data_IF_931083295914
#
_entry.id   IF_931083295914
#
_cell.length_a   1.000
_cell.length_b   1.000
_cell.length_c   1.000
_cell.angle_alpha   90.00
_cell.angle_beta   90.00
_cell.angle_gamma   90.00
#
_symmetry.space_group_name_H-M   'P 1'
#
loop_
_entity.id
_entity.type
_entity.pdbx_description
1 polymer ?
#
# COMPACT_ATOMS: atom_id res chain seq x y z
N UNK A 1 10.84 17.42 7.00
CA UNK A 1 10.40 16.28 6.90
C UNK A 1 9.60 16.82 5.09
N UNK A 2 9.61 17.96 5.22
CA UNK A 2 8.88 18.00 3.59
C UNK A 2 9.22 17.62 2.21
N UNK A 3 10.61 18.19 2.35
CA UNK A 3 11.14 18.30 1.04
C UNK A 3 11.60 16.69 0.75
N UNK A 4 11.74 15.86 1.77
CA UNK A 4 12.58 14.92 1.05
C UNK A 4 11.18 13.85 0.72
N UNK A 5 10.06 14.03 1.49
CA UNK A 5 8.75 13.35 0.78
C UNK A 5 8.58 13.85 -0.93
N UNK A 6 8.62 15.07 -1.33
CA UNK A 6 8.48 15.82 -2.55
C UNK A 6 10.02 14.65 -3.46
N UNK A 7 10.83 15.42 -3.00
CA UNK A 7 12.08 14.96 -3.83
C UNK A 7 11.76 13.42 -4.24
N UNK A 8 11.59 12.27 -3.32
CA UNK A 8 11.05 11.01 -3.39
C UNK A 8 9.72 10.64 -4.42
N UNK A 9 9.14 11.60 -4.14
CA UNK A 9 7.41 11.56 -5.11
C UNK A 9 8.05 11.80 -6.26
N UNK A 10 8.99 12.78 -6.11
CA UNK A 10 9.52 13.75 -7.76
C UNK A 10 10.33 12.00 -8.79
N UNK A 11 11.08 11.61 -7.78
CA UNK A 11 12.01 10.52 -8.19
C UNK A 11 11.34 9.27 -8.46
N UNK A 12 9.90 9.02 -7.79
CA UNK A 12 8.73 7.95 -8.27
C UNK A 12 8.26 8.41 -9.33
N UNK A 13 7.41 9.71 -9.52
CA UNK A 13 7.43 10.24 -10.63
C UNK A 13 8.02 9.64 -12.10
N UNK A 14 9.18 10.62 -11.84
CA UNK A 14 10.23 10.33 -12.96
C UNK A 14 9.93 8.66 -13.63
N UNK A 15 10.19 7.54 -12.35
CA UNK A 15 10.76 6.29 -12.47
C UNK A 15 9.36 5.66 -13.15
N UNK A 16 8.31 6.12 -12.91
CA UNK A 16 6.83 5.71 -13.79
C UNK A 16 6.99 6.10 -14.92
N UNK A 17 7.20 7.26 -15.29
CA UNK A 17 7.59 7.64 -16.90
C UNK A 17 8.42 6.56 -17.98
N UNK A 18 9.20 6.67 -16.89
CA UNK A 18 10.43 5.74 -17.31
C UNK A 18 9.50 4.61 -17.76
N UNK A 19 9.08 4.10 -16.61
CA UNK A 19 8.02 2.32 -17.33
C UNK A 19 7.11 2.44 -17.99
N UNK A 20 6.69 3.95 -18.27
CA UNK A 20 5.09 4.24 -19.39
C UNK A 20 6.26 3.87 -20.94
N UNK A 21 7.27 4.84 -20.63
CA UNK A 21 8.11 5.14 -22.13
C UNK A 21 8.76 3.58 -22.43
N UNK A 22 8.91 3.11 -21.63
CA UNK A 22 9.64 1.73 -22.12
C UNK A 22 8.60 0.91 -22.39
N UNK A 23 7.29 0.88 -22.44
CA UNK A 23 6.06 -0.36 -22.27
C UNK A 23 5.87 0.49 -24.03
N UNK A 24 5.55 1.83 -24.02
CA UNK A 24 5.60 2.53 -25.70
C UNK A 24 6.53 2.02 -26.10
N UNK A 25 8.19 2.09 -26.37
CA UNK A 25 8.73 1.70 -27.13
C UNK A 25 8.59 0.31 -27.41
N UNK A 26 7.86 -0.67 -26.59
CA UNK A 26 7.74 -1.80 -26.75
C UNK A 26 6.64 -2.23 -28.01
N UNK A 27 5.38 -1.37 -27.49
CA UNK A 27 4.86 -1.24 -28.18
C UNK A 27 5.23 -0.63 -30.05
N UNK A 28 5.66 0.03 -30.10
CA UNK A 28 6.07 0.56 -31.14
C UNK A 28 7.00 -0.14 -31.84
N UNK A 29 7.89 -0.57 -30.94
CA UNK A 29 8.64 -1.90 -31.70
C UNK A 29 7.83 -3.17 -32.57
N UNK A 30 6.86 -3.60 -31.65
CA UNK A 30 6.59 -4.65 -31.61
C UNK A 30 5.30 -4.46 -33.09
N UNK A 31 4.66 -2.90 -33.12
CA UNK A 31 4.04 -2.64 -34.52
C UNK A 31 4.83 -2.44 -35.66
N UNK A 32 6.22 -1.71 -35.32
CA UNK A 32 7.70 -1.53 -36.60
C UNK A 32 7.99 -3.26 -37.10
N UNK A 33 7.90 -3.97 -36.02
CA UNK A 33 8.18 -5.21 -36.59
C UNK A 33 7.50 -6.05 -37.19
N UNK A 34 7.38 -5.75 -38.71
CA UNK A 34 6.67 -6.75 -39.45
C UNK A 34 6.65 -8.23 -39.62
N UNK A 35 7.34 -8.82 -38.52
CA UNK A 35 7.68 -10.18 -38.98
C UNK A 35 6.77 -11.06 -37.71
N UNK A 36 5.80 -11.95 -38.89
CA UNK A 36 5.25 -13.33 -38.02
C UNK A 36 5.95 -14.16 -37.58
N UNK A 37 7.55 -13.89 -36.81
CA UNK A 37 7.70 -14.79 -36.28
C UNK A 37 7.36 -15.06 -34.55
N UNK A 38 7.04 -16.04 -34.44
CA UNK A 38 6.68 -16.58 -32.92
C UNK A 38 7.59 -16.61 -32.11
N UNK A 39 8.45 -16.42 -32.07
CA UNK A 39 9.64 -16.27 -31.14
C UNK A 39 10.01 -14.49 -30.87
N UNK A 40 9.45 -13.62 -31.90
CA UNK A 40 9.52 -12.30 -31.69
C UNK A 40 8.34 -12.03 -30.38
N UNK A 41 7.76 -12.45 -31.32
CA UNK A 41 5.82 -12.39 -30.19
C UNK A 41 6.16 -12.34 -28.83
N UNK A 42 6.37 -13.64 -28.94
CA UNK A 42 7.22 -13.92 -27.45
C UNK A 42 8.24 -13.19 -26.50
N UNK A 43 9.25 -12.50 -27.01
CA UNK A 43 10.12 -11.71 -26.77
C UNK A 43 10.05 -10.37 -25.75
N UNK A 44 8.85 -10.24 -26.67
CA UNK A 44 8.26 -8.52 -26.70
C UNK A 44 7.30 -9.01 -25.62
N UNK A 45 6.14 -10.14 -25.52
CA UNK A 45 5.55 -11.12 -24.31
C UNK A 45 6.47 -10.33 -22.94
N UNK A 46 7.34 -11.40 -23.40
CA UNK A 46 8.00 -11.69 -22.01
C UNK A 46 8.67 -10.02 -21.99
N UNK A 47 9.56 -9.25 -22.49
CA UNK A 47 9.56 -7.80 -21.99
C UNK A 47 8.75 -7.58 -21.97
N UNK A 48 7.44 -6.98 -21.77
CA UNK A 48 6.07 -6.42 -21.40
C UNK A 48 5.80 -7.03 -20.27
N UNK A 49 6.24 -8.47 -19.64
CA UNK A 49 5.91 -9.00 -18.48
C UNK A 49 7.04 -8.54 -17.59
N UNK A 50 8.14 -8.67 -17.90
CA UNK A 50 9.00 -7.90 -17.02
C UNK A 50 9.52 -6.58 -16.21
N UNK A 51 8.53 -5.76 -17.78
CA UNK A 51 8.38 -4.18 -17.35
C UNK A 51 7.15 -3.78 -16.29
N UNK A 52 5.85 -4.96 -16.08
CA UNK A 52 5.16 -5.27 -15.63
C UNK A 52 5.40 -5.48 -13.99
N UNK A 53 6.33 -6.14 -14.19
CA UNK A 53 6.84 -7.13 -13.08
C UNK A 53 7.36 -6.07 -12.10
N UNK A 54 8.37 -5.28 -12.95
CA UNK A 54 9.60 -4.22 -12.18
C UNK A 54 8.46 -3.15 -11.45
N UNK A 55 7.62 -2.83 -11.85
CA UNK A 55 6.61 -1.25 -11.83
C UNK A 55 5.91 -2.11 -10.05
N UNK A 56 5.28 -2.63 -10.93
CA UNK A 56 4.73 -3.50 -9.39
C UNK A 56 5.77 -3.85 -8.05
N UNK A 57 6.94 -4.59 -8.70
CA UNK A 57 7.71 -4.48 -7.07
C UNK A 57 8.54 -3.48 -6.89
N UNK A 58 8.65 -2.35 -7.69
CA UNK A 58 9.61 -1.08 -7.06
C UNK A 58 7.81 -0.32 -6.42
N UNK A 59 6.72 -0.42 -6.63
CA UNK A 59 5.56 0.37 -5.91
C UNK A 59 5.42 -0.56 -4.61
N UNK A 60 5.50 -1.64 -4.62
CA UNK A 60 5.55 -2.10 -3.51
C UNK A 60 6.41 -2.14 -2.51
N UNK A 61 7.86 -2.19 -3.09
CA UNK A 61 9.21 -1.73 -2.37
C UNK A 61 9.31 -0.74 -1.70
N UNK A 62 8.36 0.91 -1.86
CA UNK A 62 8.90 1.23 -0.99
C UNK A 62 7.70 1.37 0.31
N UNK A 63 6.62 0.73 0.22
CA UNK A 63 5.56 0.30 1.45
C UNK A 63 6.74 -0.91 2.53
N UNK A 64 7.01 -2.01 1.53
CA UNK A 64 7.94 -2.28 2.38
C UNK A 64 9.02 -2.13 3.06
N UNK A 65 10.03 -0.82 2.09
CA UNK A 65 10.82 0.24 2.74
C UNK A 65 10.91 0.83 4.40
N UNK A 66 9.61 1.43 4.43
CA UNK A 66 9.04 2.15 5.12
C UNK A 66 8.82 1.02 6.23
N UNK A 67 8.02 0.34 6.33
CA UNK A 67 7.60 -0.98 6.93
C UNK A 67 8.89 -1.41 7.61
N UNK A 68 9.57 -2.13 7.16
CA UNK A 68 11.59 -2.51 7.26
C UNK A 68 12.06 -1.76 8.45
N UNK A 69 12.10 0.01 7.77
CA UNK A 69 12.79 0.66 8.72
C UNK A 69 12.51 1.01 9.70
N UNK A 70 10.36 1.39 10.07
CA UNK A 70 10.24 1.63 11.14
C UNK A 70 10.00 0.15 12.19
N UNK A 71 10.06 -1.00 11.96
CA UNK A 71 10.22 -1.92 12.01
C UNK A 71 11.67 -2.23 13.23
N UNK A 72 12.84 -1.92 12.06
CA UNK A 72 14.16 -1.86 12.77
C UNK A 72 14.43 -0.77 14.13
N UNK A 73 13.35 0.32 14.02
CA UNK A 73 13.93 1.25 14.78
C UNK A 73 12.97 0.92 16.50
N UNK A 74 11.93 -0.19 16.54
CA UNK A 74 11.53 -0.26 17.00
C UNK A 74 12.06 -1.75 18.07
N UNK A 75 12.88 -2.38 16.92
CA UNK A 75 13.44 -3.42 17.26
C UNK A 75 14.96 -2.87 18.25
N UNK A 76 15.40 -1.83 18.19
CA UNK A 76 16.51 -1.18 18.24
C UNK A 76 15.99 0.17 19.63
N UNK A 77 14.70 0.03 19.39
CA UNK A 77 14.35 0.45 21.04
C UNK A 77 14.11 -0.34 21.73
N UNK A 78 13.33 -1.67 21.46
CA UNK A 78 13.31 -2.91 22.51
C UNK A 78 14.95 -3.45 22.92
N UNK A 79 15.75 -3.17 22.39
CA UNK A 79 16.91 -3.90 22.74
C UNK A 79 17.89 -2.56 23.90
N UNK A 80 17.38 -1.50 23.66
CA UNK A 80 17.34 -0.26 24.95
C UNK A 80 16.94 -0.55 25.87
N UNK A 81 15.86 -0.63 25.69
CA UNK A 81 14.49 -0.98 26.96
C UNK A 81 15.25 -2.56 27.89
N UNK A 82 15.51 -3.57 26.87
CA UNK A 82 16.00 -4.89 27.87
C UNK A 82 17.14 -4.72 27.82
N UNK A 83 18.06 -3.41 27.94
CA UNK A 83 19.29 -3.34 28.52
C UNK A 83 18.98 -2.23 29.45
N UNK A 84 17.98 -1.95 30.02
CA UNK A 84 17.89 -0.78 30.86
C UNK A 84 18.20 0.66 30.57
N UNK A 85 18.35 0.71 29.45
CA UNK A 85 19.19 1.87 28.91
C UNK A 85 18.36 3.22 28.88
N UNK A 86 18.76 4.22 28.83
CA UNK A 86 17.96 5.33 28.51
C UNK A 86 17.22 5.84 27.70
N UNK A 87 15.88 5.44 27.52
CA UNK A 87 15.42 5.22 25.99
C UNK A 87 15.30 6.88 25.73
N UNK A 88 15.16 7.69 26.64
CA UNK A 88 14.81 9.27 26.16
C UNK A 88 16.32 9.66 26.38
N UNK A 89 17.24 9.59 26.84
CA UNK A 89 18.52 10.19 26.18
C UNK A 89 18.84 9.32 24.49
N UNK A 90 18.35 8.11 24.27
CA UNK A 90 18.38 7.56 23.29
C UNK A 90 17.76 8.13 21.96
N UNK A 91 16.18 8.50 22.29
CA UNK A 91 16.24 8.75 21.11
C UNK A 91 16.35 10.48 21.02
N UNK A 92 16.55 10.96 21.79
CA UNK A 92 17.64 12.52 21.71
C UNK A 92 18.58 12.47 20.99
N UNK A 93 19.87 11.50 21.19
CA UNK A 93 20.52 11.16 20.55
C UNK A 93 20.56 10.88 18.92
N UNK A 94 19.54 9.93 18.88
CA UNK A 94 19.13 9.35 17.55
C UNK A 94 18.23 11.02 16.85
N UNK A 95 18.00 11.28 17.09
CA UNK A 95 16.85 12.57 16.63
C UNK A 95 18.51 13.59 16.34
N UNK A 96 18.75 13.81 17.33
CA UNK A 96 20.21 15.12 16.63
C UNK A 96 20.89 14.07 15.47
N UNK A 97 21.39 12.59 15.49
CA UNK A 97 22.05 12.31 14.49
C UNK A 97 21.35 12.14 13.27
N UNK A 98 19.79 12.01 13.27
CA UNK A 98 19.21 11.98 11.76
C UNK A 98 19.34 13.71 11.39
N UNK A 99 18.80 14.61 12.15
CA UNK A 99 19.14 16.17 11.90
C UNK A 99 20.43 16.42 11.41
N UNK A 100 21.39 16.02 11.39
CA UNK A 100 23.11 15.95 10.94
C UNK A 100 22.99 15.61 9.84
N UNK A 101 22.58 14.41 9.33
CA UNK A 101 22.83 13.70 8.20
C UNK A 101 21.91 14.99 7.04
N UNK A 102 20.83 15.28 7.60
CA UNK A 102 20.55 16.58 6.39
C UNK A 102 21.05 17.63 6.49
N UNK A 103 21.87 17.61 6.83
CA UNK A 103 22.66 18.98 6.62
C UNK A 103 24.54 18.50 6.03
N UNK A 104 24.43 18.26 4.19
CA UNK A 104 25.36 18.22 3.42
C UNK A 104 26.01 19.24 3.91
N UNK A 105 27.51 18.93 4.66
CA UNK A 105 28.72 20.16 4.53
C UNK A 105 28.62 21.55 4.63
N UNK A 106 28.54 22.26 5.57
CA UNK A 106 29.07 23.27 5.59
C UNK A 106 30.16 22.84 6.98
N UNK A 107 31.20 23.27 7.28
CA UNK A 107 32.20 23.56 7.95
C UNK A 107 33.25 21.82 8.59
N UNK A 108 34.09 21.65 7.50
CA UNK A 108 34.75 21.70 7.96
C UNK A 108 35.67 22.72 8.40
N UNK A 109 35.43 23.85 9.25
CA UNK A 109 36.75 24.77 9.41
C UNK A 109 36.93 24.22 11.17
N UNK A 110 37.51 23.91 12.00
CA UNK A 110 37.87 23.94 12.93
C UNK A 110 37.10 24.63 14.50
N UNK A 111 37.42 24.17 14.96
CA UNK A 111 36.93 24.89 16.73
C UNK A 111 35.90 24.97 17.19
N UNK A 112 35.33 24.75 18.29
CA UNK A 112 36.33 24.32 19.77
C UNK A 112 34.93 24.04 20.54
N UNK A 113 35.73 23.70 22.17
CA UNK A 113 34.73 23.24 22.99
C UNK A 113 34.19 24.72 23.64
N UNK A 114 32.58 24.88 23.50
CA UNK A 114 32.02 25.48 24.49
C UNK A 114 30.41 24.95 24.95
N UNK A 115 30.92 24.68 26.31
CA UNK A 115 29.90 23.78 27.78
C UNK A 115 28.82 24.50 27.48
N UNK A 116 28.00 24.59 27.39
CA UNK A 116 26.78 25.12 27.74
C UNK A 116 26.01 24.23 28.89
N UNK A 117 26.28 24.98 30.28
CA UNK A 117 25.23 24.46 31.18
C UNK A 117 23.40 25.19 30.75
N UNK A 118 22.76 24.68 30.49
CA UNK A 118 21.52 25.11 30.57
C UNK A 118 21.00 24.77 31.82
N UNK A 119 20.51 26.04 32.84
CA UNK A 119 20.19 26.05 34.36
C UNK A 119 18.47 25.87 34.28
N UNK A 120 18.24 25.07 35.27
CA UNK A 120 17.21 24.29 35.19
C UNK A 120 16.02 25.19 36.09
N UNK A 121 15.17 25.89 35.34
CA UNK A 121 14.17 27.58 36.09
C UNK A 121 13.17 27.64 34.84
N UNK A 122 12.96 26.41 34.03
CA UNK A 122 11.32 26.34 33.81
C UNK A 122 10.59 24.96 34.13
N UNK A 123 11.02 24.60 35.47
CA UNK A 123 9.35 24.14 35.85
C UNK A 123 8.83 24.56 36.96
N UNK A 124 7.61 24.94 36.22
CA UNK A 124 6.37 25.67 36.83
C UNK A 124 5.46 25.35 35.84
N UNK A 125 4.04 24.55 36.06
CA UNK A 125 3.42 24.47 37.14
C UNK A 125 2.24 23.33 36.69
N UNK A 126 2.16 22.17 37.27
CA UNK A 126 0.51 21.82 37.13
C UNK A 126 0.75 20.52 38.45
N UNK A 127 0.04 21.49 39.22
CA UNK A 127 0.05 20.77 41.20
C UNK A 127 -0.84 19.37 40.74
N UNK A 128 -0.43 18.52 42.11
CA UNK A 128 -1.16 17.64 42.52
C UNK A 128 -1.75 17.65 43.85
N UNK A 129 -3.25 17.67 43.62
CA UNK A 129 -3.80 17.95 44.75
C UNK A 129 -4.65 16.74 45.06
N UNK A 130 -4.64 16.36 46.46
CA UNK A 130 -5.31 15.04 47.27
C UNK A 130 -6.66 15.11 47.20
N UNK A 131 -7.41 14.06 46.82
CA UNK A 131 -8.70 13.51 47.46
C UNK A 131 -10.13 14.96 47.66
N UNK A 132 -10.78 14.51 47.12
CA UNK A 132 -12.15 13.97 47.05
C UNK A 132 -13.36 13.94 45.90
N UNK A 133 -14.30 13.12 45.90
CA UNK A 133 -15.37 12.71 45.04
C UNK A 133 -15.47 12.37 43.79
N UNK A 134 -15.93 10.89 44.16
CA UNK A 134 -16.22 10.29 42.78
C UNK A 134 -17.90 11.02 42.16
N UNK A 135 -16.99 11.74 41.50
CA UNK A 135 -18.24 11.96 39.95
C UNK A 135 -17.75 12.03 38.58
N UNK A 136 -18.00 10.65 38.16
CA UNK A 136 -17.63 10.53 36.52
C UNK A 136 -18.05 11.88 35.48
N UNK A 137 -17.92 13.11 35.64
CA UNK A 137 -18.20 13.82 34.85
C UNK A 137 -18.36 13.19 33.27
N UNK A 138 -19.25 13.33 32.64
CA UNK A 138 -19.05 12.88 30.97
C UNK A 138 -17.94 13.76 30.42
N UNK A 139 -16.81 13.45 30.73
CA UNK A 139 -15.85 13.57 30.20
C UNK A 139 -15.49 12.56 28.96
N UNK A 140 -16.15 11.67 28.87
CA UNK A 140 -15.20 10.74 27.36
C UNK A 140 -17.29 10.79 26.42
N UNK A 141 -16.89 12.19 26.48
CA UNK A 141 -17.84 11.78 24.71
C UNK A 141 -17.28 11.44 23.50
N UNK A 142 -16.58 10.37 22.67
CA UNK A 142 -16.33 9.62 21.90
C UNK A 142 -17.23 10.63 20.65
N UNK A 143 -16.61 11.80 19.81
CA UNK A 143 -16.92 12.15 19.05
C UNK A 143 -15.59 11.99 18.25
N UNK A 144 -15.79 10.72 17.02
CA UNK A 144 -15.08 10.90 16.15
C UNK A 144 -14.41 12.02 14.97
N UNK A 145 -13.10 12.89 15.64
CA UNK A 145 -12.68 13.33 14.69
C UNK A 145 -12.73 13.25 13.54
N UNK A 146 -13.30 14.40 12.31
CA UNK A 146 -13.86 14.31 11.11
C UNK A 146 -12.37 13.80 10.51
N UNK A 147 -11.10 14.17 11.05
CA UNK A 147 -9.71 13.83 10.07
C UNK A 147 -9.45 12.52 10.07
N UNK A 148 -10.13 11.24 10.93
CA UNK A 148 -10.19 10.09 10.75
C UNK A 148 -10.84 8.97 10.29
N UNK A 149 -11.62 10.06 9.57
CA UNK A 149 -13.24 9.36 8.46
C UNK A 149 -12.31 8.68 7.68
N UNK A 150 -12.46 7.73 7.14
CA UNK A 150 -12.07 7.05 6.18
C UNK A 150 -12.43 7.22 4.81
N UNK A 151 -11.57 7.92 3.94
CA UNK A 151 -12.43 8.91 2.65
C UNK A 151 -13.59 7.83 2.05
N UNK A 152 -13.63 6.14 2.45
CA UNK A 152 -14.33 5.79 1.92
C UNK A 152 -15.72 4.94 3.11
N UNK A 153 -16.72 5.38 2.74
CA UNK A 153 -18.05 5.51 3.06
C UNK A 153 -18.13 3.50 3.19
N UNK A 154 -18.64 3.15 4.10
CA UNK A 154 -19.30 1.62 4.39
C UNK A 154 -20.33 1.49 2.87
N UNK A 155 -20.18 0.77 2.14
CA UNK A 155 -21.59 0.66 1.06
C UNK A 155 -22.03 -0.95 1.30
N UNK A 156 -23.04 -0.88 2.53
CA UNK A 156 -24.10 -1.97 2.57
C UNK A 156 -23.96 -2.91 1.36
N UNK A 157 -24.19 -2.89 0.20
CA UNK A 157 -24.10 -3.40 -0.98
C UNK A 157 -22.59 -4.18 -1.88
N UNK A 158 -21.84 -3.98 -0.55
CA UNK A 158 -20.33 -4.57 -0.81
C UNK A 158 -19.53 -5.13 0.40
N UNK A 159 -19.73 -6.17 0.27
CA UNK A 159 -18.78 -7.55 1.39
C UNK A 159 -17.45 -6.93 1.64
N UNK A 160 -17.25 -6.53 2.93
CA UNK A 160 -15.16 -6.55 3.43
C UNK A 160 -14.75 -7.54 2.56
N UNK A 161 -13.58 -6.97 2.59
CA UNK A 161 -12.42 -7.84 2.15
C UNK A 161 -12.31 -9.24 2.65
N UNK A 162 -12.87 -9.51 4.17
CA UNK A 162 -12.33 -10.48 4.87
C UNK A 162 -13.46 -11.81 4.18
N UNK A 163 -14.59 -11.57 3.94
CA UNK A 163 -15.38 -12.22 3.45
C UNK A 163 -15.19 -12.83 2.12
N UNK A 164 -14.61 -14.05 2.12
CA UNK A 164 -13.99 -15.02 1.53
C UNK A 164 -15.54 -15.93 0.49
N UNK A 165 -16.10 -15.20 -0.50
CA UNK A 165 -17.01 -15.92 -1.06
C UNK A 165 -16.18 -16.72 -2.08
N UNK A 166 -17.01 -18.18 -1.90
CA UNK A 166 -16.35 -18.98 -2.89
C UNK A 166 -16.38 -18.66 -4.20
N UNK A 167 -14.89 -18.71 -5.25
CA UNK A 167 -14.53 -18.29 -6.74
C UNK A 167 -16.29 -18.76 -7.45
N UNK A 168 -16.82 -19.66 -6.97
CA UNK A 168 -17.92 -20.27 -8.02
C UNK A 168 -19.08 -19.41 -7.06
N UNK A 169 -19.43 -18.80 -6.36
CA UNK A 169 -20.96 -18.23 -6.52
C UNK A 169 -20.62 -16.72 -6.35
N UNK A 170 -19.11 -16.02 -6.31
CA UNK A 170 -18.91 -14.98 -7.16
C UNK A 170 -18.97 -14.66 -8.94
N UNK A 171 -18.72 -15.55 -9.43
CA UNK A 171 -18.49 -16.35 -10.61
C UNK A 171 -20.48 -16.28 -10.88
N UNK A 172 -21.19 -17.32 -10.62
CA UNK A 172 -22.62 -16.99 -10.95
C UNK A 172 -23.67 -16.01 -10.63
N UNK A 173 -23.47 -14.74 -9.08
CA UNK A 173 -23.41 -13.58 -8.83
C UNK A 173 -23.24 -12.65 -10.27
N UNK A 174 -22.27 -12.70 -10.05
CA UNK A 174 -21.65 -11.68 -11.81
C UNK A 174 -22.64 -11.72 -12.67
N UNK A 175 -22.77 -13.09 -13.44
CA UNK A 175 -23.60 -13.93 -14.08
C UNK A 175 -25.04 -13.56 -14.10
N UNK A 176 -25.71 -13.60 -12.90
CA UNK A 176 -27.16 -13.03 -13.00
C UNK A 176 -27.46 -11.59 -12.64
N UNK A 177 -26.20 -11.03 -11.92
CA UNK A 177 -26.55 -9.36 -12.50
C UNK A 177 -26.33 -8.89 -14.11
N UNK A 178 -25.23 -9.71 -14.80
CA UNK A 178 -25.27 -9.14 -15.89
C UNK A 178 -26.13 -10.30 -16.91
N UNK A 179 -26.98 -10.95 -16.50
CA UNK A 179 -28.59 -11.50 -17.22
C UNK A 179 -29.77 -10.33 -16.75
N UNK A 180 -29.68 -10.21 -15.54
CA UNK A 180 -31.01 -9.25 -15.32
C UNK A 180 -30.97 -7.01 -15.95
N UNK A 181 -29.43 -6.84 -15.79
CA UNK A 181 -29.34 -5.96 -16.59
C UNK A 181 -29.43 -6.10 -18.32
N UNK A 182 -29.72 -7.35 -18.58
CA UNK A 182 -29.81 -7.47 -20.33
C UNK A 182 -31.26 -7.42 -20.66
N UNK A 183 -31.92 -8.30 -19.40
CA UNK A 183 -33.39 -8.42 -19.51
C UNK A 183 -33.87 -6.95 -19.67
N UNK A 184 -33.59 -5.73 -18.96
CA UNK A 184 -33.85 -4.58 -18.59
C UNK A 184 -33.71 -3.72 -20.11
N UNK A 185 -32.65 -3.75 -20.82
CA UNK A 185 -32.52 -3.10 -22.00
C UNK A 185 -32.90 -3.88 -23.67
N UNK A 186 -33.01 -5.77 -23.51
CA UNK A 186 -33.95 -6.14 -24.49
C UNK A 186 -35.08 -6.54 -24.35
N UNK A 187 -36.30 -6.11 -25.01
CA UNK A 187 -37.74 -6.85 -24.85
C UNK A 187 -38.20 -7.36 -25.75
N UNK A 188 -37.14 -8.13 -26.49
CA UNK A 188 -36.82 -9.91 -27.18
C UNK A 188 -36.84 -11.08 -26.19
N UNK A 189 -37.77 -12.05 -25.95
CA UNK A 189 -37.03 -12.95 -24.93
C UNK A 189 -36.19 -13.82 -25.67
N UNK A 190 -35.97 -14.02 -27.73
CA UNK A 190 -35.46 -14.74 -27.74
C UNK A 190 -33.74 -14.53 -27.87
N UNK A 191 -33.61 -12.79 -27.51
CA UNK A 191 -31.97 -12.44 -27.62
C UNK A 191 -31.37 -12.97 -25.88
N UNK A 192 -32.52 -13.07 -25.51
CA UNK A 192 -32.43 -13.67 -23.79
C UNK A 192 -32.31 -15.33 -23.66
N UNK A 193 -32.25 -15.70 -24.42
CA UNK A 193 -31.85 -17.19 -24.57
C UNK A 193 -30.74 -17.32 -25.39
N UNK A 194 -30.80 -16.50 -26.66
CA UNK A 194 -29.26 -16.60 -27.28
C UNK A 194 -28.10 -16.35 -26.97
N UNK A 195 -28.39 -15.41 -26.07
CA UNK A 195 -27.26 -14.92 -24.79
C UNK A 195 -26.82 -15.45 -23.62
N UNK A 196 -27.79 -15.85 -22.77
CA UNK A 196 -27.95 -17.14 -21.90
C UNK A 196 -27.71 -18.37 -21.86
N UNK A 197 -27.34 -18.99 -23.65
CA UNK A 197 -27.32 -20.05 -24.03
C UNK A 197 -25.26 -19.97 -24.41
N UNK A 198 -24.87 -18.49 -24.92
CA UNK A 198 -23.34 -18.45 -25.28
C UNK A 198 -22.39 -18.28 -23.60
N UNK A 199 -23.41 -17.99 -22.57
CA UNK A 199 -22.99 -17.67 -20.86
C UNK A 199 -22.77 -19.08 -20.50
N UNK A 200 -23.59 -20.05 -20.53
CA UNK A 200 -23.70 -21.52 -20.70
C UNK A 200 -22.93 -22.07 -21.23
N UNK A 201 -21.91 -22.04 -22.05
CA UNK A 201 -21.04 -22.39 -23.11
C UNK A 201 -19.52 -22.25 -22.56
N UNK A 202 -19.19 -20.88 -22.06
CA UNK A 202 -18.42 -19.98 -21.27
C UNK A 202 -17.92 -20.86 -20.07
N UNK A 203 -18.92 -21.45 -19.26
CA UNK A 203 -19.03 -21.75 -17.92
C UNK A 203 -18.40 -23.41 -17.93
N UNK A 204 -18.82 -24.32 -19.21
CA UNK A 204 -18.22 -25.36 -19.42
C UNK A 204 -16.61 -25.42 -19.63
N UNK A 205 -16.67 -24.82 -20.21
CA UNK A 205 -14.76 -24.45 -20.88
C UNK A 205 -13.26 -24.79 -19.89
N UNK A 206 -14.09 -24.15 -18.65
CA UNK A 206 -13.36 -23.70 -17.54
C UNK A 206 -13.20 -25.28 -16.54
N UNK A 207 -13.46 -26.53 -17.19
CA UNK A 207 -13.16 -27.41 -16.52
C UNK A 207 -12.02 -27.97 -16.33
N UNK A 208 -11.19 -28.08 -15.64
CA UNK A 208 -9.29 -28.55 -15.82
C UNK A 208 -9.70 -29.50 -15.37
N UNK A 209 -8.99 -30.79 -15.95
CA UNK A 209 -8.95 -32.14 -15.74
C UNK A 209 -8.96 -32.69 -14.73
N UNK A 210 -9.25 -34.40 -14.38
CA UNK A 210 -9.70 -35.16 -13.39
C UNK A 210 -8.41 -35.38 -12.60
N UNK A 211 -8.34 -34.77 -11.21
CA UNK A 211 -7.30 -34.85 -10.37
C UNK A 211 -6.77 -36.35 -10.36
N UNK A 212 -5.95 -37.15 -10.19
CA UNK A 212 -4.90 -38.31 -10.22
C UNK A 212 -5.14 -38.63 -8.38
N UNK A 213 -6.12 -39.91 -8.54
CA UNK A 213 -6.17 -40.60 -7.06
C UNK A 213 -4.76 -40.39 -6.62
N UNK A 214 -4.51 -40.54 -5.20
CA UNK A 214 -3.12 -41.14 -4.61
C UNK A 214 -3.70 -42.72 -4.13
N UNK A 215 -3.23 -43.65 -5.09
CA UNK A 215 -3.25 -45.40 -4.04
C UNK A 215 -2.57 -44.67 -2.29
N UNK A 216 -3.24 -45.51 -1.72
CA UNK A 216 -3.19 -46.15 -0.68
C UNK A 216 -2.37 -47.41 -0.45
#
# INVERSE_FOLDING_TARGET
MSEYSEKSNELTAELTNEFKNAAKSIATLYNSSNSNSDSLKSDFTNAARSVASLYKITNNSRDMLFNHGYLSCLDDLLQVISQQGDVENWVLTKRAELLKKDKPDEENTKKEVEKQEISPEQVINIKKEDNKDTSIEDVYSFTFTSDIKPNVHFRPSIPPLSVQHNLKQRQSHMLSKRLEKIQRLTASDEDIQLEKLKLLQLQSSQESPPKKKKKI
#
